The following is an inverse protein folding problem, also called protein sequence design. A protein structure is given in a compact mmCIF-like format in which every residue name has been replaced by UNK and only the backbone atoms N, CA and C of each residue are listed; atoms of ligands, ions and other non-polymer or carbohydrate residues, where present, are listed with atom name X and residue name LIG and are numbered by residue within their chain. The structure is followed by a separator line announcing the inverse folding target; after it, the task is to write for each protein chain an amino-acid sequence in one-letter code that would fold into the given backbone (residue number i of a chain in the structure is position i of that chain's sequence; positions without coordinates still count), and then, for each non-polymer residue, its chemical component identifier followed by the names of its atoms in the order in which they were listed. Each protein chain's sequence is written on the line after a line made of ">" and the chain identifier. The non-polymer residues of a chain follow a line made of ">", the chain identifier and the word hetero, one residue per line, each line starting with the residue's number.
data_IF_678803558959
#
_entry.id   IF_678803558959
#
_cell.length_a   1.000
_cell.length_b   1.000
_cell.length_c   1.000
_cell.angle_alpha   90.00
_cell.angle_beta   90.00
_cell.angle_gamma   90.00
#
_symmetry.space_group_name_H-M   'P 1'
#
loop_
_entity.id
_entity.type
_entity.pdbx_description
1 polymer ?
#
# COMPACT_ATOMS: atom_id res chain seq x y z
N UNK A 1 13.15 21.75 -14.40
CA UNK A 1 12.52 21.96 -12.73
C UNK A 1 13.39 20.50 -12.36
N UNK A 2 14.01 20.32 -11.35
CA UNK A 2 14.76 19.16 -11.18
C UNK A 2 14.38 19.11 -9.35
N UNK A 3 13.63 17.39 -9.94
CA UNK A 3 13.10 16.83 -8.66
C UNK A 3 13.62 15.91 -8.05
N UNK A 4 13.65 16.18 -6.33
CA UNK A 4 14.80 15.11 -6.03
C UNK A 4 13.77 14.21 -4.57
N UNK A 5 13.47 13.08 -4.84
CA UNK A 5 13.07 12.44 -4.03
C UNK A 5 13.80 11.42 -2.57
N UNK A 6 13.80 11.67 -1.98
CA UNK A 6 14.37 11.07 -0.61
C UNK A 6 13.61 10.12 0.61
N UNK A 7 14.10 9.10 0.49
CA UNK A 7 13.54 7.99 1.39
C UNK A 7 14.89 7.00 2.01
N UNK A 8 14.87 6.10 2.74
CA UNK A 8 15.53 5.02 3.39
C UNK A 8 14.87 4.37 2.68
N UNK A 9 14.43 3.77 2.07
CA UNK A 9 13.39 2.83 1.48
C UNK A 9 12.60 3.13 0.07
N UNK A 10 12.45 2.55 -0.51
CA UNK A 10 11.62 2.06 -2.14
C UNK A 10 11.05 0.94 -2.44
N UNK A 11 10.00 1.03 -2.59
CA UNK A 11 9.27 -0.28 -2.91
C UNK A 11 9.08 -0.63 -4.43
N UNK A 12 9.32 -2.00 -4.60
CA UNK A 12 9.04 -2.36 -5.83
C UNK A 12 8.17 -2.15 -6.91
N UNK A 13 6.75 -1.81 -6.54
CA UNK A 13 5.35 -1.08 -7.06
C UNK A 13 5.57 0.39 -7.46
N UNK A 14 6.72 0.92 -6.56
CA UNK A 14 6.83 2.42 -7.29
C UNK A 14 7.79 2.89 -8.57
N UNK A 15 8.27 1.60 -8.92
CA UNK A 15 9.51 2.29 -10.16
C UNK A 15 8.64 2.59 -11.13
N UNK A 16 7.52 2.14 -11.59
CA UNK A 16 6.67 2.30 -12.91
C UNK A 16 6.52 4.49 -12.42
N UNK A 17 6.26 4.78 -11.16
CA UNK A 17 5.70 5.56 -10.83
C UNK A 17 7.00 6.94 -11.28
N UNK A 18 8.26 6.07 -11.03
CA UNK A 18 10.05 7.17 -10.80
C UNK A 18 10.25 7.23 -12.17
N UNK A 19 9.31 6.37 -13.35
CA UNK A 19 9.98 5.60 -14.70
C UNK A 19 9.12 7.11 -15.20
N UNK A 20 8.09 7.12 -15.18
CA UNK A 20 7.03 8.28 -15.43
C UNK A 20 7.45 9.69 -15.04
N UNK A 21 7.73 9.63 -13.56
CA UNK A 21 8.42 11.05 -12.85
C UNK A 21 9.30 10.92 -14.22
N UNK A 22 10.22 10.70 -14.06
CA UNK A 22 11.51 10.90 -14.94
C UNK A 22 11.04 11.02 -16.61
N UNK A 23 10.10 10.76 -17.23
CA UNK A 23 9.56 11.21 -18.40
C UNK A 23 9.06 12.45 -18.03
N UNK A 24 8.62 12.70 -17.46
CA UNK A 24 7.40 13.90 -17.36
C UNK A 24 8.70 15.12 -16.94
N UNK A 25 9.29 15.08 -16.07
CA UNK A 25 10.85 15.73 -15.94
C UNK A 25 11.66 16.26 -17.01
N UNK A 26 11.80 15.43 -18.08
CA UNK A 26 12.47 15.96 -19.17
C UNK A 26 14.00 15.25 -18.55
N UNK A 27 13.52 13.99 -17.75
CA UNK A 27 15.17 13.33 -17.13
C UNK A 27 15.37 14.01 -16.02
N UNK A 28 14.92 14.87 -15.33
CA UNK A 28 15.22 15.77 -14.22
C UNK A 28 14.82 15.01 -12.69
N UNK A 29 14.73 14.04 -12.70
CA UNK A 29 13.87 13.41 -11.34
C UNK A 29 15.49 12.43 -10.86
N UNK A 30 15.44 12.74 -9.31
CA UNK A 30 16.35 11.69 -8.86
C UNK A 30 16.01 11.40 -7.56
N UNK A 31 16.61 10.82 -6.81
CA UNK A 31 16.33 9.67 -5.73
C UNK A 31 17.22 9.78 -4.91
N UNK A 32 17.14 9.65 -3.41
CA UNK A 32 18.22 8.75 -2.95
C UNK A 32 17.83 8.09 -2.14
N UNK A 33 18.45 6.77 -1.78
CA UNK A 33 18.14 5.63 -1.11
C UNK A 33 19.16 5.24 -0.45
N UNK A 34 18.61 4.22 0.89
CA UNK A 34 19.58 3.90 1.61
C UNK A 34 19.95 2.35 0.74
N UNK A 35 21.15 1.64 0.77
CA UNK A 35 21.57 0.34 0.20
C UNK A 35 20.88 -0.91 1.49
N UNK A 36 20.85 -0.20 2.69
CA UNK A 36 20.29 -1.28 3.50
C UNK A 36 19.07 -1.26 4.18
N UNK A 37 18.15 -0.76 3.28
CA UNK A 37 17.03 -0.59 3.40
C UNK A 37 16.31 -0.94 2.67
N UNK A 38 16.65 -0.66 1.36
CA UNK A 38 15.91 -1.29 -0.13
C UNK A 38 16.69 -2.58 -0.55
N UNK A 39 16.27 -3.53 -1.08
CA UNK A 39 16.33 -4.30 -0.95
C UNK A 39 17.44 -4.85 -2.70
N UNK A 40 17.98 -5.44 -3.25
CA UNK A 40 18.69 -5.35 -4.24
C UNK A 40 18.37 -5.26 -5.54
N UNK A 41 17.22 -6.38 -5.90
CA UNK A 41 16.00 -5.73 -6.88
C UNK A 41 15.64 -4.67 -7.28
N UNK A 42 15.52 -3.98 -6.14
CA UNK A 42 14.56 -2.65 -5.92
C UNK A 42 16.11 -1.58 -6.55
N UNK A 43 17.12 -2.09 -5.68
CA UNK A 43 17.95 -1.39 -6.72
C UNK A 43 18.69 -1.17 -7.55
N UNK A 44 18.84 -2.77 -8.33
CA UNK A 44 19.10 -2.91 -9.37
C UNK A 44 17.95 -1.88 -10.67
N UNK A 45 16.29 -2.50 -10.28
CA UNK A 45 15.30 -1.63 -11.43
C UNK A 45 16.02 -0.04 -11.19
N UNK A 46 16.32 0.45 -10.13
CA UNK A 46 16.14 2.40 -9.75
C UNK A 46 17.55 2.40 -10.50
N UNK A 47 18.65 1.62 -10.51
CA UNK A 47 19.75 1.96 -11.51
C UNK A 47 19.05 2.17 -12.76
N UNK A 48 18.14 0.86 -13.50
CA UNK A 48 18.32 0.52 -14.73
C UNK A 48 17.42 1.62 -15.26
N UNK A 49 16.09 2.12 -14.49
CA UNK A 49 15.40 3.22 -15.01
C UNK A 49 15.94 4.90 -14.92
N UNK A 50 17.00 4.61 -14.03
CA UNK A 50 17.14 6.46 -13.39
C UNK A 50 18.64 6.42 -13.84
N UNK A 51 19.46 5.60 -14.22
CA UNK A 51 20.79 5.56 -14.57
C UNK A 51 21.45 6.57 -13.12
N UNK A 52 22.35 6.99 -13.23
CA UNK A 52 22.91 8.32 -12.12
C UNK A 52 22.33 8.89 -11.20
N UNK A 53 20.81 9.06 -11.61
CA UNK A 53 20.21 9.78 -11.16
C UNK A 53 19.69 8.68 -9.50
N UNK A 54 19.76 7.72 -9.79
CA UNK A 54 19.34 6.75 -8.36
C UNK A 54 20.72 6.44 -7.72
N UNK A 55 20.72 8.10 -6.81
CA UNK A 55 22.08 7.71 -5.45
C UNK A 55 21.33 6.64 -4.65
N UNK A 56 21.94 5.69 -4.73
CA UNK A 56 22.48 4.22 -3.32
C UNK A 56 23.33 5.08 -2.32
N UNK A 57 23.11 5.26 -1.28
CA UNK A 57 23.88 5.87 0.09
C UNK A 57 23.67 4.11 0.77
N UNK A 58 25.28 4.23 1.20
CA UNK A 58 25.47 3.17 2.37
C UNK A 58 26.12 3.51 3.59
N UNK A 59 26.17 3.11 5.00
CA UNK A 59 26.64 3.33 6.08
C UNK A 59 25.24 4.13 6.66
N UNK A 60 23.69 3.59 6.97
CA UNK A 60 22.81 4.06 7.30
C UNK A 60 23.35 3.50 8.94
N UNK A 61 23.28 4.36 9.48
CA UNK A 61 22.86 3.82 11.59
C UNK A 61 21.66 4.31 12.19
N UNK A 62 20.96 3.18 12.24
CA UNK A 62 19.75 2.68 13.25
C UNK A 62 19.66 3.01 14.46
N UNK A 63 18.80 3.68 15.18
CA UNK A 63 18.46 3.70 16.57
C UNK A 63 17.35 3.30 16.97
N UNK A 64 17.09 2.36 17.62
CA UNK A 64 15.31 1.96 18.16
C UNK A 64 15.32 2.07 19.38
N UNK A 65 14.07 2.72 19.56
CA UNK A 65 13.87 3.26 21.38
C UNK A 65 12.26 2.79 21.51
N UNK A 66 12.27 1.91 22.16
CA UNK A 66 10.78 1.11 22.28
C UNK A 66 11.05 -0.23 22.09
N UNK A 67 9.86 -1.47 22.03
CA UNK A 67 9.57 -2.64 21.37
C UNK A 67 9.23 -3.15 19.94
N UNK A 68 9.78 -3.45 19.66
CA UNK A 68 9.84 -3.76 17.75
C UNK A 68 8.66 -5.07 17.33
N UNK A 69 8.04 -5.76 18.83
CA UNK A 69 7.61 -6.94 18.80
C UNK A 69 5.76 -6.77 18.32
N UNK A 70 5.80 -5.56 18.00
CA UNK A 70 4.57 -5.04 17.65
C UNK A 70 4.41 -5.13 16.30
N UNK A 71 3.42 -5.80 15.31
CA UNK A 71 3.29 -4.97 14.25
C UNK A 71 2.20 -3.74 13.50
N UNK A 72 1.98 -2.81 14.70
CA UNK A 72 1.16 -2.30 14.48
C UNK A 72 1.86 -0.83 14.72
N UNK A 73 1.10 0.29 14.19
CA UNK A 73 2.23 0.98 13.92
C UNK A 73 2.66 2.06 15.06
N UNK A 74 3.53 2.60 15.08
CA UNK A 74 3.78 3.55 16.37
C UNK A 74 4.52 2.54 17.82
N UNK A 75 4.54 1.41 17.57
CA UNK A 75 4.73 0.73 18.67
C UNK A 75 6.75 0.94 18.96
N UNK A 76 7.17 1.33 18.43
CA UNK A 76 8.34 2.10 18.39
C UNK A 76 9.51 3.42 17.55
N UNK A 77 9.97 3.46 18.39
CA UNK A 77 10.53 5.11 17.84
C UNK A 77 12.42 4.94 17.11
N UNK A 78 12.03 4.88 15.65
CA UNK A 78 13.16 4.63 14.53
C UNK A 78 13.57 5.56 14.32
N UNK A 79 15.08 6.15 14.94
CA UNK A 79 16.04 7.45 14.38
C UNK A 79 16.88 6.71 13.26
N UNK A 80 16.82 7.27 12.29
CA UNK A 80 17.92 6.76 10.90
C UNK A 80 18.47 8.03 10.67
N UNK A 81 19.94 7.46 10.68
CA UNK A 81 21.15 8.91 10.25
C UNK A 81 21.60 8.22 9.22
N UNK A 82 22.22 8.80 7.98
CA UNK A 82 22.48 8.72 6.59
C UNK A 82 23.83 9.60 6.75
N UNK A 83 25.46 9.19 7.09
CA UNK A 83 26.51 10.11 6.59
C UNK A 83 25.85 10.72 5.79
N UNK A 84 26.48 12.24 5.35
CA UNK A 84 27.05 12.12 4.10
C UNK A 84 25.72 12.94 3.48
N UNK A 85 24.05 12.68 3.36
CA UNK A 85 23.10 12.73 3.20
C UNK A 85 22.47 14.33 2.67
N UNK A 86 23.16 15.36 3.65
CA UNK A 86 22.93 16.89 3.48
C UNK A 86 23.60 16.98 2.53
N UNK A 87 25.43 16.45 2.60
CA UNK A 87 25.88 17.00 0.74
C UNK A 87 25.64 16.51 -0.46
N UNK A 88 24.66 14.56 -0.21
CA UNK A 88 24.32 14.95 -1.31
C UNK A 88 23.20 15.14 -1.91
N UNK A 89 22.49 15.27 -1.24
CA UNK A 89 21.19 16.57 -1.73
C UNK A 89 21.74 17.70 -2.13
N UNK A 90 22.96 18.59 -1.18
CA UNK A 90 23.74 19.73 -2.09
C UNK A 90 23.90 19.51 -3.26
N UNK A 91 25.08 18.29 -3.54
CA UNK A 91 25.22 18.05 -4.71
C UNK A 91 24.12 18.29 -5.99
N UNK A 92 23.29 17.56 -5.84
CA UNK A 92 22.53 17.41 -6.58
C UNK A 92 21.12 18.74 -7.33
N UNK A 93 21.55 19.43 -6.12
CA UNK A 93 20.79 21.15 -6.46
C UNK A 93 19.86 20.72 -6.95
N UNK A 94 18.58 20.22 -5.84
CA UNK A 94 17.62 20.09 -6.60
C UNK A 94 16.05 21.76 -6.32
N UNK A 95 15.30 21.76 -7.66
CA UNK A 95 14.30 22.61 -7.38
C UNK A 95 13.19 22.23 -6.33
N UNK A 96 12.63 21.45 -6.30
CA UNK A 96 11.84 20.75 -5.47
C UNK A 96 12.50 19.32 -5.00
N UNK A 97 12.42 19.21 -3.34
CA UNK A 97 12.68 18.01 -2.88
C UNK A 97 11.08 17.47 -1.92
N UNK A 98 11.02 15.94 -2.44
CA UNK A 98 10.39 15.20 -1.79
C UNK A 98 10.37 14.60 -0.74
N UNK A 99 9.49 14.41 0.19
CA UNK A 99 10.08 13.83 1.50
C UNK A 99 9.43 12.54 2.03
N UNK A 100 9.45 11.40 2.25
CA UNK A 100 8.38 10.62 3.15
C UNK A 100 7.77 10.67 4.49
N UNK A 101 6.94 11.14 4.72
CA UNK A 101 6.86 12.12 6.18
C UNK A 101 7.37 12.18 6.50
N UNK A 102 8.05 12.72 8.09
CA UNK A 102 8.12 13.43 8.92
C UNK A 102 9.49 13.20 9.50
N UNK A 103 9.78 11.93 9.09
CA UNK A 103 11.15 11.00 10.17
C UNK A 103 11.85 11.08 9.55
N UNK A 104 12.65 9.48 9.88
CA UNK A 104 13.07 9.02 9.11
C UNK A 104 14.61 10.16 8.16
N UNK A 105 14.77 10.40 6.94
CA UNK A 105 15.91 11.12 6.33
C UNK A 105 14.58 12.49 6.19
N UNK A 106 13.74 12.24 6.51
CA UNK A 106 12.76 13.55 6.14
C UNK A 106 13.63 15.08 6.73
N UNK A 107 13.77 15.15 7.78
CA UNK A 107 14.69 16.17 8.82
C UNK A 107 15.32 16.86 7.61
N UNK A 108 16.24 16.04 6.93
CA UNK A 108 17.50 16.44 6.07
C UNK A 108 17.05 17.14 5.20
N UNK A 109 15.82 16.68 4.11
CA UNK A 109 15.00 17.58 3.05
C UNK A 109 14.56 18.61 3.39
N UNK A 110 14.18 18.64 4.41
CA UNK A 110 13.44 19.82 5.03
C UNK A 110 14.12 20.67 5.63
N UNK A 111 15.03 20.54 5.89
CA UNK A 111 16.06 21.42 6.31
C UNK A 111 17.09 22.14 4.87
N UNK A 112 17.14 21.30 3.91
CA UNK A 112 18.31 21.80 2.63
C UNK A 112 16.94 22.41 2.05
N UNK A 113 15.85 22.43 2.03
CA UNK A 113 14.89 23.21 1.54
C UNK A 113 14.64 24.74 2.12
N UNK A 114 14.73 24.34 3.22
CA UNK A 114 14.17 25.81 3.98
C UNK A 114 15.70 26.69 3.90
N UNK A 115 16.69 26.00 3.91
CA UNK A 115 17.90 26.85 4.19
C UNK A 115 18.45 27.61 2.18
N UNK A 116 17.44 26.63 1.66
CA UNK A 116 18.28 27.25 0.43
C UNK A 116 16.93 27.23 -0.76
N UNK A 117 15.77 28.15 0.32
CA UNK A 117 14.50 28.50 -0.58
C UNK A 117 14.11 27.62 -1.50
N UNK A 118 13.98 26.42 -1.16
CA UNK A 118 13.52 25.31 -2.36
C UNK A 118 12.30 24.75 -2.45
N UNK A 119 11.53 24.03 -2.66
CA UNK A 119 9.95 24.16 -2.67
C UNK A 119 10.14 22.41 -2.29
N UNK A 120 9.05 22.59 -1.24
CA UNK A 120 9.08 21.37 -0.34
C UNK A 120 7.58 20.80 -0.63
N UNK A 121 7.98 19.47 -0.96
CA UNK A 121 6.46 18.41 -1.38
C UNK A 121 6.73 17.26 0.19
N UNK A 122 5.50 17.16 0.81
CA UNK A 122 6.15 15.40 1.48
C UNK A 122 4.89 14.86 0.70
N UNK A 123 5.62 13.47 0.54
CA UNK A 123 4.26 12.30 0.74
C UNK A 123 3.87 11.80 2.08
N UNK A 124 2.90 11.87 2.32
CA UNK A 124 1.96 11.39 3.65
C UNK A 124 0.97 10.26 3.16
N UNK A 125 1.15 9.12 4.00
CA UNK A 125 -0.06 8.07 3.50
C UNK A 125 -0.63 8.16 5.16
N UNK A 126 -0.13 8.30 6.46
CA UNK A 126 -1.15 7.86 7.45
C UNK A 126 -2.08 8.44 8.17
N UNK A 127 -3.10 8.11 8.66
CA UNK A 127 -4.39 8.59 8.83
C UNK A 127 -4.50 8.84 10.45
N UNK A 128 -5.64 9.00 10.38
CA UNK A 128 -5.90 9.33 11.98
C UNK A 128 -6.11 7.96 12.95
N UNK A 129 -6.31 6.76 12.37
CA UNK A 129 -6.89 5.55 13.00
C UNK A 129 -5.31 5.07 13.00
N UNK A 130 -4.40 4.92 12.22
CA UNK A 130 -3.36 4.22 12.14
C UNK A 130 -2.15 5.29 13.44
N UNK A 131 -1.96 6.60 13.78
CA UNK A 131 -1.53 7.24 14.77
C UNK A 131 -2.56 7.40 16.02
N UNK A 132 -3.46 6.71 16.09
CA UNK A 132 -4.88 6.55 17.69
C UNK A 132 -3.62 6.40 18.40
N UNK A 133 -2.51 5.57 18.31
CA UNK A 133 -1.49 5.38 19.50
C UNK A 133 -0.74 5.87 19.48
N UNK A 134 -0.40 7.15 18.87
CA UNK A 134 0.91 7.82 18.27
C UNK A 134 1.29 8.72 19.50
N UNK A 135 2.17 9.05 20.38
CA UNK A 135 2.19 9.82 21.81
C UNK A 135 1.94 11.84 20.92
N UNK A 136 1.64 12.10 21.62
CA UNK A 136 1.40 13.56 21.65
C UNK A 136 2.11 14.24 20.72
N UNK A 137 3.36 14.35 22.01
CA UNK A 137 4.44 15.07 20.99
C UNK A 137 4.94 14.81 20.01
N UNK A 138 4.84 13.63 19.19
CA UNK A 138 5.19 13.25 17.31
C UNK A 138 3.77 14.22 16.81
N UNK A 139 2.57 14.21 16.65
CA UNK A 139 2.11 15.48 16.08
C UNK A 139 2.18 16.45 16.08
N UNK A 140 2.70 17.38 17.30
CA UNK A 140 3.24 18.85 17.92
C UNK A 140 4.62 18.85 17.14
N UNK A 141 5.41 18.21 17.48
CA UNK A 141 6.91 17.85 16.31
C UNK A 141 6.48 17.95 14.62
N UNK A 142 5.38 17.26 14.44
CA UNK A 142 4.99 16.98 12.83
C UNK A 142 4.67 18.65 12.60
N UNK A 143 3.99 19.46 13.31
CA UNK A 143 2.88 20.68 13.01
C UNK A 143 4.45 21.69 12.88
N UNK A 144 4.99 22.07 13.78
CA UNK A 144 6.38 22.38 13.84
C UNK A 144 7.28 22.01 12.24
N UNK A 145 7.71 20.86 11.91
CA UNK A 145 8.27 20.48 11.01
C UNK A 145 7.66 20.83 9.71
N UNK A 146 6.42 20.76 9.59
CA UNK A 146 5.98 20.62 8.56
C UNK A 146 5.48 21.72 7.76
N UNK A 147 5.64 23.65 8.86
CA UNK A 147 5.70 24.57 8.22
C UNK A 147 5.76 24.97 7.54
N UNK A 148 6.87 24.51 6.94
CA UNK A 148 7.50 24.77 5.51
C UNK A 148 6.95 24.49 4.05
N UNK A 149 6.03 23.48 4.38
CA UNK A 149 5.64 22.13 3.41
C UNK A 149 4.47 23.13 2.27
N UNK A 150 4.78 23.49 1.11
CA UNK A 150 4.15 23.93 -0.15
C UNK A 150 3.19 22.48 -0.41
N UNK A 151 3.32 21.70 -0.71
CA UNK A 151 2.16 20.45 -0.97
C UNK A 151 2.52 19.59 -0.61
N UNK A 152 0.87 18.36 -0.26
CA UNK A 152 1.04 17.04 0.33
C UNK A 152 1.06 16.58 -0.35
N UNK A 153 1.08 15.21 -1.10
CA UNK A 153 1.33 13.79 -1.89
C UNK A 153 0.16 13.37 -1.44
N UNK A 154 -0.93 12.69 -1.11
CA UNK A 154 -1.39 11.57 -0.57
C UNK A 154 -2.22 10.61 -1.13
N UNK A 155 -2.42 9.86 -0.29
CA UNK A 155 -3.27 8.43 -0.94
C UNK A 155 -4.70 9.24 -0.77
N UNK A 156 -5.76 9.52 0.15
CA UNK A 156 -6.93 9.49 0.21
C UNK A 156 -7.26 10.12 1.38
N UNK A 157 -8.41 10.40 1.28
CA UNK A 157 -9.80 11.31 2.16
C UNK A 157 -9.16 11.22 3.70
N UNK A 158 -8.70 9.76 3.70
CA UNK A 158 -8.31 9.42 5.36
C UNK A 158 -7.20 10.51 6.00
N UNK A 159 -6.24 10.47 5.22
CA UNK A 159 -4.78 11.01 4.88
C UNK A 159 -5.67 12.41 4.86
N UNK A 160 -5.88 13.09 3.96
CA UNK A 160 -6.32 14.37 4.21
C UNK A 160 -7.78 14.70 5.48
N UNK A 161 -7.86 13.98 6.03
CA UNK A 161 -8.67 14.46 7.35
C UNK A 161 -7.68 14.78 8.23
N UNK A 162 -6.63 13.26 8.12
CA UNK A 162 -5.83 13.58 9.30
C UNK A 162 -4.67 14.79 9.57
N UNK A 163 -4.34 15.34 7.94
CA UNK A 163 -3.81 16.62 7.91
C UNK A 163 -4.22 17.85 8.21
N UNK A 164 -5.47 17.70 7.72
CA UNK A 164 -6.22 19.22 7.94
C UNK A 164 -6.76 18.99 9.55
N UNK A 165 -7.74 18.07 10.34
CA UNK A 165 -7.79 17.81 11.47
C UNK A 165 -6.69 17.35 12.69
N UNK A 166 -6.00 16.64 12.15
CA UNK A 166 -5.39 16.00 13.07
C UNK A 166 -3.57 16.93 13.40
N UNK A 167 -3.16 17.26 12.42
CA UNK A 167 -2.08 17.93 12.45
C UNK A 167 -1.98 19.16 11.67
N UNK A 168 -3.10 19.80 11.69
CA UNK A 168 -3.87 21.64 11.26
C UNK A 168 -3.11 22.16 10.01
N UNK A 169 -2.86 21.46 9.15
CA UNK A 169 -2.49 21.89 7.52
C UNK A 169 -3.78 22.34 7.22
N UNK A 170 -4.75 22.32 6.88
CA UNK A 170 -5.74 22.86 6.27
C UNK A 170 -5.64 23.71 5.30
N UNK A 171 -4.73 24.49 5.29
CA UNK A 171 -4.52 25.72 4.08
C UNK A 171 -3.26 25.35 3.18
N UNK A 172 -2.44 24.15 3.41
CA UNK A 172 -1.37 23.92 2.19
C UNK A 172 -2.16 22.68 1.13
N UNK A 173 -2.04 22.83 -0.16
CA UNK A 173 -2.41 21.83 -0.74
C UNK A 173 -2.23 21.02 -0.50
N UNK A 174 -3.21 19.90 -1.31
CA UNK A 174 -2.92 18.92 -1.04
C UNK A 174 -3.71 18.02 -2.59
N UNK A 175 -2.87 17.07 -3.14
CA UNK A 175 -3.33 15.62 -4.09
C UNK A 175 -3.36 14.28 -3.32
N UNK A 176 -4.82 14.18 -3.92
CA UNK A 176 -5.10 12.55 -3.53
C UNK A 176 -4.33 11.52 -4.83
N UNK A 177 -4.54 10.37 -4.15
CA UNK A 177 -4.20 9.36 -5.51
C UNK A 177 -3.05 9.08 -6.05
N UNK A 178 -1.85 9.43 -4.79
CA UNK A 178 -0.66 9.38 -5.16
C UNK A 178 0.11 7.99 -4.77
N UNK A 179 -0.37 6.90 -4.16
CA UNK A 179 -0.18 5.39 -4.02
C UNK A 179 -0.76 4.72 -4.97
N UNK A 180 -0.53 3.68 -5.46
CA UNK A 180 -0.89 2.68 -6.41
C UNK A 180 -0.03 1.33 -6.38
N UNK A 181 -0.73 0.36 -6.68
CA UNK A 181 -0.04 -0.84 -7.46
C UNK A 181 0.82 -0.76 -8.41
N UNK A 182 1.65 -1.60 -8.85
CA UNK A 182 1.99 -2.03 -10.33
C UNK A 182 1.55 -3.49 -10.33
N UNK A 183 0.01 -3.35 -11.03
CA UNK A 183 -0.85 -4.61 -11.23
C UNK A 183 -0.96 -4.52 -12.94
N UNK A 184 -0.35 -3.63 -13.62
CA UNK A 184 -0.34 -4.04 -14.89
C UNK A 184 -0.29 -5.43 -15.29
N UNK A 185 1.24 -5.79 -15.19
CA UNK A 185 1.68 -7.32 -15.48
C UNK A 185 0.89 -8.44 -14.85
N UNK A 186 0.28 -8.09 -14.10
CA UNK A 186 -0.65 -8.99 -12.84
C UNK A 186 -2.01 -9.02 -13.71
N UNK A 187 -2.59 -8.09 -14.07
CA UNK A 187 -3.73 -8.12 -14.79
C UNK A 187 -4.15 -8.41 -16.10
N UNK A 188 -2.72 -8.50 -16.66
CA UNK A 188 -2.39 -8.95 -18.10
C UNK A 188 -2.40 -10.96 -18.11
N UNK A 189 -1.50 -11.01 -16.65
CA UNK A 189 -1.28 -12.42 -16.94
C UNK A 189 -2.69 -13.33 -16.13
N UNK A 190 -3.66 -12.34 -15.74
CA UNK A 190 -5.22 -13.24 -15.13
C UNK A 190 -5.86 -13.39 -16.82
N UNK A 191 -5.74 -12.31 -17.21
CA UNK A 191 -6.63 -12.21 -18.66
C UNK A 191 -6.28 -13.13 -19.68
N UNK A 192 -5.27 -13.99 -19.16
CA UNK A 192 -4.35 -15.42 -20.52
C UNK A 192 -4.52 -16.56 -19.86
N UNK A 193 -5.30 -16.21 -18.67
CA UNK A 193 -6.36 -17.73 -17.79
C UNK A 193 -7.68 -18.53 -18.37
N UNK A 194 -6.54 -19.88 -18.81
CA UNK A 194 -8.04 -20.16 -19.40
C UNK A 194 -9.10 -20.77 -18.31
N UNK A 195 -10.20 -21.49 -19.03
CA UNK A 195 -11.10 -22.02 -18.33
C UNK A 195 -10.25 -23.23 -17.48
N UNK A 196 -9.77 -23.85 -17.94
CA UNK A 196 -9.02 -25.35 -18.31
C UNK A 196 -8.16 -25.33 -17.42
N UNK A 197 -7.40 -24.13 -17.28
CA UNK A 197 -6.28 -23.27 -16.33
C UNK A 197 -6.82 -23.20 -15.01
N UNK A 198 -7.66 -22.99 -15.21
CA UNK A 198 -8.64 -22.55 -13.53
C UNK A 198 -8.96 -23.86 -13.15
N UNK A 199 -9.81 -24.48 -13.73
CA UNK A 199 -10.34 -25.87 -13.46
C UNK A 199 -9.35 -26.74 -12.61
N UNK A 200 -7.68 -26.73 -13.72
CA UNK A 200 -6.71 -27.46 -13.53
C UNK A 200 -6.21 -27.05 -11.63
N UNK A 201 -6.58 -26.00 -11.55
CA UNK A 201 -6.00 -25.31 -10.47
C UNK A 201 -7.39 -25.56 -9.08
N UNK A 202 -8.25 -25.62 -9.19
CA UNK A 202 -9.29 -26.26 -8.08
C UNK A 202 -9.46 -27.38 -7.86
N UNK A 203 -8.58 -28.57 -8.80
CA UNK A 203 -8.71 -29.64 -8.63
C UNK A 203 -7.13 -29.70 -8.00
N UNK A 204 -6.70 -29.60 -8.33
CA UNK A 204 -5.35 -29.48 -7.54
C UNK A 204 -5.60 -29.09 -6.07
N UNK A 205 -5.87 -27.94 -5.51
CA UNK A 205 -6.59 -26.94 -4.05
C UNK A 205 -7.49 -28.17 -3.45
N UNK A 206 -8.36 -28.95 -4.50
CA UNK A 206 -9.25 -29.67 -4.21
C UNK A 206 -10.46 -28.77 -3.64
N UNK A 207 -10.86 -27.54 -4.34
CA UNK A 207 -12.11 -26.74 -3.72
C UNK A 207 -13.32 -27.34 -3.98
N UNK A 208 -13.93 -27.01 -3.75
CA UNK A 208 -15.82 -27.56 -3.46
C UNK A 208 -16.50 -26.48 -4.90
N UNK A 209 -17.67 -27.01 -4.90
CA UNK A 209 -17.93 -26.19 -5.78
C UNK A 209 -18.91 -24.78 -5.41
N UNK A 210 -18.44 -24.10 -4.64
CA UNK A 210 -18.88 -22.81 -4.13
C UNK A 210 -18.30 -21.54 -4.30
N UNK A 211 -18.30 -20.42 -3.79
CA UNK A 211 -17.79 -18.96 -3.95
C UNK A 211 -16.20 -19.14 -2.98
N UNK A 212 -15.15 -19.08 -4.39
CA UNK A 212 -13.85 -19.15 -3.45
C UNK A 212 -13.24 -17.51 -3.22
N UNK A 213 -13.00 -17.47 -2.14
CA UNK A 213 -12.63 -15.96 -1.36
C UNK A 213 -10.78 -16.20 -1.55
N UNK A 214 -10.21 -15.15 -1.66
CA UNK A 214 -8.74 -15.14 -1.71
C UNK A 214 -8.31 -13.89 -0.70
N UNK A 215 -7.77 -14.32 0.25
CA UNK A 215 -6.81 -13.20 1.14
C UNK A 215 -5.13 -13.31 0.65
N UNK A 216 -4.62 -12.43 0.25
CA UNK A 216 -3.14 -12.58 0.10
C UNK A 216 -2.25 -11.34 0.56
N UNK A 217 -1.57 -11.50 1.89
CA UNK A 217 -0.84 -10.57 2.66
C UNK A 217 -0.07 -10.98 3.74
N UNK A 218 0.78 -10.34 4.63
CA UNK A 218 1.62 -11.04 5.67
C UNK A 218 0.57 -11.72 6.69
N UNK A 219 0.80 -12.96 6.69
CA UNK A 219 0.47 -13.66 8.07
C UNK A 219 0.99 -13.19 9.76
N UNK A 220 0.20 -11.78 9.78
CA UNK A 220 0.49 -10.75 11.32
C UNK A 220 -0.86 -10.52 11.66
N UNK A 221 -0.25 -10.07 12.73
CA UNK A 221 -1.72 -9.88 13.79
C UNK A 221 -2.99 -8.45 13.16
N UNK A 222 -1.90 -7.45 12.88
CA UNK A 222 -2.68 -6.30 11.62
C UNK A 222 -2.58 -6.51 10.75
N UNK A 223 -2.98 -7.53 10.04
CA UNK A 223 -3.77 -8.29 9.34
C UNK A 223 -5.10 -8.99 9.01
N UNK A 224 -5.37 -9.00 10.38
CA UNK A 224 -6.72 -9.58 10.53
C UNK A 224 -7.11 -10.96 10.20
N UNK A 225 -6.10 -12.03 9.62
CA UNK A 225 -6.38 -13.31 9.58
C UNK A 225 -6.96 -14.13 10.40
N UNK A 226 -6.50 -13.81 11.90
CA UNK A 226 -6.74 -14.84 12.95
C UNK A 226 -9.15 -14.15 12.80
N UNK A 227 -9.08 -12.80 13.00
CA UNK A 227 -10.74 -12.35 13.05
C UNK A 227 -11.41 -13.45 11.75
N UNK A 228 -10.94 -13.44 10.51
CA UNK A 228 -11.33 -13.93 9.56
C UNK A 228 -11.14 -15.46 9.41
N UNK A 229 -10.37 -16.45 9.68
CA UNK A 229 -10.94 -17.39 10.60
C UNK A 229 -11.32 -17.67 10.97
N UNK A 230 -11.41 -17.39 12.53
CA UNK A 230 -12.26 -17.57 13.48
C UNK A 230 -13.87 -17.66 12.92
N UNK A 231 -13.90 -16.45 12.17
CA UNK A 231 -15.46 -16.01 11.35
C UNK A 231 -16.06 -17.44 10.57
N UNK A 232 -14.58 -17.55 9.77
CA UNK A 232 -15.08 -18.89 8.48
C UNK A 232 -15.58 -19.78 8.45
N UNK A 233 -14.65 -20.84 9.93
CA UNK A 233 -15.79 -21.84 10.98
C UNK A 233 -17.30 -21.69 10.85
N UNK A 234 -17.64 -20.49 10.96
CA UNK A 234 -19.22 -20.10 11.19
C UNK A 234 -19.94 -20.13 9.95
N UNK A 235 -19.27 -19.30 9.15
CA UNK A 235 -19.63 -19.03 7.44
C UNK A 235 -20.01 -20.52 6.57
N UNK A 236 -19.23 -20.99 7.09
CA UNK A 236 -19.14 -22.59 6.20
C UNK A 236 -20.40 -23.71 6.81
N UNK A 237 -21.38 -23.45 7.83
CA UNK A 237 -21.81 -23.83 8.60
C UNK A 237 -23.70 -23.70 7.51
N UNK A 238 -23.14 -22.44 7.16
CA UNK A 238 -24.12 -22.00 6.22
C UNK A 238 -23.90 -22.29 4.41
N UNK A 239 -22.84 -21.64 4.55
CA UNK A 239 -22.09 -22.13 3.09
C UNK A 239 -21.09 -22.98 3.15
N UNK A 240 -21.57 -24.33 3.02
CA UNK A 240 -20.78 -25.61 2.90
C UNK A 240 -19.60 -26.06 1.77
N UNK A 241 -20.27 -25.30 1.19
CA UNK A 241 -19.22 -25.44 -0.27
C UNK A 241 -18.13 -24.07 -0.57
N UNK A 242 -18.31 -23.10 0.73
CA UNK A 242 -17.37 -22.04 -0.05
C UNK A 242 -15.45 -22.35 0.35
N UNK A 243 -15.05 -21.97 -0.66
CA UNK A 243 -13.54 -21.90 -0.29
C UNK A 243 -13.04 -20.37 0.28
N UNK A 244 -11.90 -20.56 1.03
CA UNK A 244 -10.92 -19.56 1.35
C UNK A 244 -9.34 -20.13 1.31
N UNK A 245 -8.68 -19.09 -0.04
CA UNK A 245 -7.57 -19.47 -0.58
C UNK A 245 -6.88 -18.47 0.51
N UNK A 246 -5.89 -18.77 1.36
CA UNK A 246 -5.17 -18.22 2.01
C UNK A 246 -3.24 -17.91 1.67
N UNK A 247 -2.63 -16.73 1.13
CA UNK A 247 -1.36 -16.94 0.65
C UNK A 247 -0.73 -15.41 1.16
N UNK A 248 0.12 -16.20 1.66
CA UNK A 248 0.99 -15.17 2.65
C UNK A 248 2.28 -16.01 3.53
N UNK A 249 3.02 -15.50 3.60
CA UNK A 249 4.10 -15.60 5.47
C UNK A 249 4.17 -14.31 6.79
N UNK A 250 4.89 -15.18 7.60
CA UNK A 250 4.66 -14.42 8.53
C UNK A 250 4.50 -15.61 10.14
N UNK A 251 4.64 -14.55 11.28
CA UNK A 251 4.72 -15.47 12.49
C UNK A 251 3.52 -16.33 12.37
N UNK A 252 2.20 -15.84 11.80
CA UNK A 252 0.88 -16.77 12.60
C UNK A 252 0.54 -17.66 11.52
N UNK A 253 1.82 -17.87 10.51
CA UNK A 253 1.20 -18.80 9.40
C UNK A 253 1.52 -19.90 9.63
N UNK A 254 2.59 -20.82 10.68
CA UNK A 254 2.57 -22.16 11.33
C UNK A 254 1.38 -22.42 12.31
N UNK A 255 0.83 -21.64 13.44
CA UNK A 255 -0.25 -21.35 14.08
C UNK A 255 -1.53 -21.51 13.36
N UNK A 256 -1.79 -20.92 11.98
CA UNK A 256 -2.95 -20.76 11.73
C UNK A 256 -3.33 -21.94 10.86
N UNK A 257 -2.10 -22.46 10.16
CA UNK A 257 -2.17 -24.05 9.26
C UNK A 257 -2.24 -25.22 10.63
N UNK A 258 -1.43 -25.10 11.93
CA UNK A 258 -2.12 -26.29 13.11
C UNK A 258 -3.42 -26.60 12.85
N UNK A 259 -4.17 -24.69 13.44
CA UNK A 259 -5.85 -24.70 13.91
C UNK A 259 -6.63 -25.06 12.68
N UNK A 260 -6.36 -24.69 11.59
CA UNK A 260 -7.63 -24.57 10.43
C UNK A 260 -7.10 -25.51 9.19
N UNK A 261 -5.53 -25.96 9.18
CA UNK A 261 -5.55 -27.18 7.95
C UNK A 261 -6.93 -28.31 7.91
N UNK A 262 -7.42 -28.52 9.06
CA UNK A 262 -8.10 -29.50 9.05
C UNK A 262 -9.50 -29.26 8.32
N UNK A 263 -9.74 -27.93 8.29
CA UNK A 263 -10.81 -27.62 7.79
C UNK A 263 -10.88 -27.62 6.04
N UNK A 264 -12.22 -28.37 5.61
CA UNK A 264 -11.73 -28.68 4.08
C UNK A 264 -11.84 -27.65 3.05
N UNK A 265 -12.53 -26.90 3.81
CA UNK A 265 -12.60 -24.85 2.44
C UNK A 265 -11.63 -24.31 3.36
N UNK A 266 -10.82 -24.43 3.95
CA UNK A 266 -9.82 -23.63 4.06
C UNK A 266 -8.06 -24.24 3.38
N UNK A 267 -7.40 -22.95 2.87
CA UNK A 267 -6.61 -23.33 1.71
C UNK A 267 -5.11 -22.64 2.12
N UNK A 268 -4.26 -22.87 3.31
CA UNK A 268 -3.57 -21.73 3.70
C UNK A 268 -1.65 -22.30 3.27
N UNK A 269 -1.76 -21.55 1.96
CA UNK A 269 -0.97 -22.23 0.58
C UNK A 269 0.58 -21.89 1.46
N UNK A 270 0.98 -20.64 2.41
CA UNK A 270 2.11 -19.88 2.75
C UNK A 270 2.56 -19.28 1.86
N UNK A 271 3.97 -18.89 1.54
CA UNK A 271 4.61 -17.97 0.30
C UNK A 271 3.92 -18.41 -0.87
N UNK A 272 3.59 -17.73 -1.69
CA UNK A 272 3.94 -18.22 -2.93
C UNK A 272 4.62 -16.98 -4.02
N UNK A 273 5.24 -17.12 -5.17
CA UNK A 273 6.26 -16.37 -5.58
C UNK A 273 5.33 -15.19 -6.57
N UNK A 274 5.53 -14.10 -6.35
CA UNK A 274 4.36 -12.76 -7.08
C UNK A 274 4.28 -13.26 -8.53
N UNK A 275 5.47 -13.55 -9.16
CA UNK A 275 4.91 -13.96 -10.88
C UNK A 275 3.81 -15.43 -11.06
N UNK A 276 3.62 -15.73 -9.84
CA UNK A 276 2.49 -16.80 -9.58
C UNK A 276 0.77 -16.50 -9.39
N UNK A 277 0.74 -15.31 -8.94
CA UNK A 277 -0.42 -14.94 -7.49
C UNK A 277 -1.26 -14.74 -8.81
N UNK A 278 -1.31 -14.54 -10.26
CA UNK A 278 -2.10 -14.65 -11.10
C UNK A 278 -2.96 -15.56 -11.38
N UNK A 279 -2.56 -16.61 -11.24
CA UNK A 279 -3.64 -18.12 -11.36
C UNK A 279 -4.58 -17.87 -10.11
N UNK A 280 -4.65 -17.23 -8.69
CA UNK A 280 -5.25 -17.34 -7.64
C UNK A 280 -6.00 -16.37 -7.31
N UNK A 281 -5.97 -15.08 -8.10
CA UNK A 281 -6.33 -13.75 -8.93
C UNK A 281 -7.41 -14.13 -9.96
N UNK A 282 -7.23 -15.21 -10.87
CA UNK A 282 -7.82 -15.44 -11.96
C UNK A 282 -8.88 -16.69 -11.45
N UNK A 283 -8.63 -17.35 -10.55
CA UNK A 283 -9.40 -18.28 -9.65
C UNK A 283 -10.22 -18.41 -8.65
N UNK A 284 -10.43 -16.82 -7.73
CA UNK A 284 -11.54 -16.57 -6.57
C UNK A 284 -12.49 -15.42 -7.59
N UNK A 285 -13.45 -16.03 -6.50
CA UNK A 285 -14.63 -14.66 -6.84
C UNK A 285 -14.47 -13.53 -6.30
N UNK A 286 -14.12 -13.64 -5.03
CA UNK A 286 -14.06 -12.51 -4.35
C UNK A 286 -12.89 -12.57 -3.39
N UNK A 287 -12.23 -10.81 -3.35
CA UNK A 287 -10.64 -10.70 -2.96
C UNK A 287 -11.32 -10.21 -1.43
N UNK A 288 -10.29 -10.59 -0.53
CA UNK A 288 -10.86 -10.22 1.25
C UNK A 288 -9.69 -9.96 1.58
N UNK A 289 -10.27 -8.60 2.60
CA UNK A 289 -9.09 -7.88 3.02
C UNK A 289 -9.58 -7.79 4.68
N UNK A 290 -9.55 -8.73 5.60
CA UNK A 290 -9.93 -8.36 6.93
C UNK A 290 -8.71 -7.56 7.66
N UNK A 291 -7.67 -6.89 7.19
CA UNK A 291 -6.72 -6.06 7.85
C UNK A 291 -7.40 -5.22 9.25
N UNK A 292 -6.49 -5.24 10.17
CA UNK A 292 -6.80 -4.05 11.34
C UNK A 292 -6.35 -2.64 11.89
N UNK A 293 -5.11 -2.79 10.67
CA UNK A 293 -4.51 -1.67 10.59
C UNK A 293 -3.74 -1.38 9.17
N UNK A 294 -4.16 -0.94 8.50
CA UNK A 294 -3.37 -0.48 7.13
C UNK A 294 -2.95 0.64 6.60
N UNK A 295 -2.22 1.44 6.14
CA UNK A 295 -2.38 3.32 5.45
C UNK A 295 -3.03 3.13 3.84
N UNK A 296 -2.99 1.96 3.33
CA UNK A 296 -3.25 1.84 2.09
C UNK A 296 -2.53 0.34 1.48
N UNK A 297 -3.50 -0.68 1.34
CA UNK A 297 -3.39 -1.85 1.31
C UNK A 297 -3.53 -2.13 -0.25
N UNK A 298 -1.78 -2.24 -0.50
CA UNK A 298 -1.87 -2.61 -2.59
C UNK A 298 -2.12 -3.31 -3.12
N UNK A 299 -2.43 -4.63 -2.57
CA UNK A 299 -3.00 -5.86 -2.98
C UNK A 299 -4.83 -5.45 -3.24
N UNK A 300 -4.83 -4.47 -2.71
CA UNK A 300 -7.09 -4.75 -3.09
C UNK A 300 -6.76 -3.77 -4.28
N UNK A 301 -5.84 -2.71 -4.99
CA UNK A 301 -5.67 -2.25 -6.18
C UNK A 301 -5.38 -3.34 -6.99
N UNK A 302 -4.24 -4.63 -6.89
CA UNK A 302 -4.01 -5.52 -7.70
C UNK A 302 -5.45 -6.61 -7.91
N UNK A 303 -6.09 -6.55 -7.27
CA UNK A 303 -7.43 -7.58 -7.27
C UNK A 303 -8.60 -6.90 -8.05
N UNK A 304 -8.53 -5.42 -7.51
CA UNK A 304 -9.36 -4.49 -8.61
C UNK A 304 -8.78 -4.90 -10.16
N UNK A 305 -7.75 -4.83 -10.39
CA UNK A 305 -7.05 -4.96 -11.61
C UNK A 305 -7.38 -5.82 -12.29
N UNK A 306 -7.45 -6.79 -11.57
CA UNK A 306 -8.06 -8.57 -12.00
C UNK A 306 -9.51 -8.81 -11.96
N UNK A 307 -10.01 -7.80 -11.88
CA UNK A 307 -11.79 -7.62 -11.97
C UNK A 307 -12.17 -8.90 -10.98
N UNK A 308 -11.77 -8.07 -9.88
CA UNK A 308 -12.53 -8.59 -8.74
C UNK A 308 -13.40 -7.90 -7.51
N UNK A 309 -13.88 -8.44 -7.21
CA UNK A 309 -14.68 -7.61 -6.14
C UNK A 309 -14.04 -7.61 -4.96
N UNK A 310 -14.29 -6.83 -4.17
CA UNK A 310 -13.55 -6.69 -2.69
C UNK A 310 -14.51 -6.78 -1.50
N UNK A 311 -14.12 -7.69 -0.54
CA UNK A 311 -14.06 -7.14 0.78
C UNK A 311 -13.30 -6.67 1.35
N UNK A 312 -13.25 -5.37 1.78
CA UNK A 312 -12.11 -4.92 2.62
C UNK A 312 -12.88 -4.24 3.72
N UNK A 313 -11.98 -4.30 4.92
CA UNK A 313 -11.98 -3.70 5.89
C UNK A 313 -11.95 -1.66 6.16
N UNK A 314 -12.94 -1.69 7.41
CA UNK A 314 -12.71 -0.34 7.17
C UNK A 314 -11.50 0.10 8.10
N UNK A 315 -10.85 -0.32 8.55
CA UNK A 315 -9.54 -0.10 9.11
C UNK A 315 -8.17 0.12 7.71
N UNK A 316 -8.39 -0.46 6.78
CA UNK A 316 -7.86 -0.01 5.37
C UNK A 316 -8.45 1.35 4.99
N UNK A 317 -7.00 2.50 5.18
CA UNK A 317 -6.50 3.99 5.23
C UNK A 317 -7.26 4.14 3.67
N UNK A 318 -7.15 3.57 2.26
CA UNK A 318 -8.04 3.49 1.11
C UNK A 318 -9.05 3.06 0.65
N UNK A 319 -10.00 2.45 2.07
CA UNK A 319 -11.27 1.82 1.54
C UNK A 319 -12.34 2.64 1.19
N UNK A 320 -12.07 4.01 1.50
CA UNK A 320 -13.13 5.14 0.88
C UNK A 320 -13.01 5.42 -0.64
N UNK A 321 -11.76 5.51 -1.26
CA UNK A 321 -11.60 5.50 -2.29
C UNK A 321 -11.69 3.97 -3.71
N UNK A 322 -11.02 2.69 -2.59
CA UNK A 322 -11.01 2.16 -3.70
C UNK A 322 -12.46 1.32 -3.61
N UNK A 323 -13.61 1.16 -2.06
CA UNK A 323 -14.71 -0.41 -2.07
C UNK A 323 -15.69 1.24 -1.78
N UNK A 324 -16.78 0.58 -3.00
CA UNK A 324 -17.76 1.16 -2.82
C UNK A 324 -18.65 -0.11 -2.62
N UNK A 325 -19.47 0.34 -1.69
CA UNK A 325 -20.70 -0.69 -0.82
C UNK A 325 -21.42 -1.09 -2.10
N UNK A 326 -21.61 -2.07 -2.39
CA UNK A 326 -22.68 -2.55 -3.54
C UNK A 326 -22.34 -2.28 -4.64
N UNK A 327 -21.58 -1.41 -4.94
CA UNK A 327 -20.67 -0.99 -6.45
C UNK A 327 -19.62 -2.31 -7.07
N UNK A 328 -18.61 -2.12 -6.42
CA UNK A 328 -17.56 -3.16 -6.56
C UNK A 328 -17.18 -3.97 -5.41
N UNK A 329 -18.14 -4.35 -4.35
CA UNK A 329 -17.52 -4.67 -2.94
C UNK A 329 -18.61 -4.03 -1.73
N UNK A 330 -17.88 -4.74 -0.62
CA UNK A 330 -18.61 -4.23 0.44
C UNK A 330 -17.43 -4.12 1.39
N UNK A 331 -17.50 -3.37 2.51
CA UNK A 331 -16.52 -2.86 4.06
C UNK A 331 -17.57 -3.15 4.51
N UNK A 332 -16.32 -3.87 5.87
CA UNK A 332 -17.30 -4.48 6.84
C UNK A 332 -15.89 -4.19 8.36
N UNK A 333 -16.41 -4.49 9.41
CA UNK A 333 -16.08 -4.26 10.91
C UNK A 333 -15.01 -5.68 10.68
N UNK A 334 -13.49 -5.88 10.52
CA UNK A 334 -13.13 -7.09 11.18
C UNK A 334 -13.18 -7.06 12.63
N UNK A 335 -13.42 -6.35 13.80
CA UNK A 335 -13.72 -7.20 15.19
C UNK A 335 -14.80 -6.92 15.44
N UNK A 336 -16.17 -7.00 14.46
CA UNK A 336 -17.51 -7.62 14.38
C UNK A 336 -17.80 -8.68 13.73
N UNK A 337 -17.77 -9.61 14.57
CA UNK A 337 -18.12 -11.42 13.72
C UNK A 337 -19.26 -11.19 12.59
N UNK A 338 -20.54 -10.27 13.13
CA UNK A 338 -21.87 -10.35 12.31
C UNK A 338 -21.24 -9.64 11.19
N UNK A 339 -20.50 -8.39 11.26
CA UNK A 339 -20.27 -7.46 9.58
C UNK A 339 -18.91 -8.62 8.91
N UNK A 340 -18.61 -9.27 9.78
CA UNK A 340 -18.01 -10.48 8.41
C UNK A 340 -18.62 -11.24 8.04
N UNK A 341 -19.36 -12.13 8.51
CA UNK A 341 -21.05 -12.95 8.14
C UNK A 341 -21.49 -12.27 7.22
N UNK A 342 -22.14 -11.07 7.62
CA UNK A 342 -23.46 -10.17 6.37
C UNK A 342 -22.22 -9.67 5.31
N UNK A 343 -21.38 -9.68 5.31
CA UNK A 343 -20.29 -9.27 3.84
C UNK A 343 -20.17 -10.42 3.14
N UNK A 344 -20.30 -11.64 3.74
CA UNK A 344 -19.82 -12.72 3.06
C UNK A 344 -20.95 -13.29 2.18
N UNK A 345 -21.83 -13.04 3.18
CA UNK A 345 -23.49 -13.31 2.73
C UNK A 345 -24.25 -12.64 1.70
N UNK A 346 -23.44 -11.68 1.60
CA UNK A 346 -24.16 -10.56 0.57
C UNK A 346 -23.68 -10.91 -0.55
N UNK A 347 -22.29 -11.28 -0.75
CA UNK A 347 -21.55 -11.81 -2.03
C UNK A 347 -22.78 -12.94 -2.79
N UNK A 348 -23.17 -13.72 -2.05
CA UNK A 348 -24.29 -14.97 -2.19
C UNK A 348 -25.32 -14.18 -3.48
N UNK A 349 -25.46 -13.27 -3.25
CA UNK A 349 -26.63 -12.31 -3.82
C UNK A 349 -26.35 -11.14 -4.89
N UNK A 350 -24.91 -11.08 -5.00
CA UNK A 350 -24.66 -10.17 -5.78
C UNK A 350 -24.14 -10.51 -7.19
N UNK A 351 -24.05 -9.54 -7.74
CA UNK A 351 -23.45 -9.43 -9.39
C UNK A 351 -22.15 -9.39 -9.50
N UNK A 352 -21.19 -10.79 -9.07
CA UNK A 352 -19.70 -10.55 -9.15
C UNK A 352 -19.03 -10.05 -10.73
N UNK A 353 -20.09 -10.25 -11.47
CA UNK A 353 -19.50 -10.56 -12.69
C UNK A 353 -19.34 -8.77 -12.71
N UNK A 354 -20.59 -7.65 -12.47
CA UNK A 354 -20.84 -6.64 -12.88
C UNK A 354 -19.92 -5.57 -11.68
N UNK A 355 -19.69 -6.45 -10.33
CA UNK A 355 -18.86 -5.98 -9.55
C UNK A 355 -17.35 -5.85 -9.74
N UNK A 356 -16.73 -6.86 -10.53
CA UNK A 356 -15.68 -6.93 -11.21
C UNK A 356 -15.00 -5.60 -11.92
N UNK A 357 -16.26 -5.50 -13.13
CA UNK A 357 -15.80 -4.85 -13.94
C UNK A 357 -15.77 -3.06 -13.09
N UNK A 358 -16.36 -2.82 -12.39
CA UNK A 358 -16.80 -1.62 -11.72
C UNK A 358 -15.11 -1.54 -10.80
N UNK A 359 -14.60 -2.89 -10.62
CA UNK A 359 -13.16 -3.28 -9.67
C UNK A 359 -12.25 -2.18 -10.39
N UNK A 360 -12.24 -2.81 -11.78
CA UNK A 360 -11.07 -2.40 -12.99
C UNK A 360 -11.49 -1.15 -13.22
N UNK A 361 -12.89 -0.66 -13.61
CA UNK A 361 -12.78 1.16 -13.59
C UNK A 361 -12.30 1.91 -12.35
N UNK A 362 -12.75 1.46 -10.86
CA UNK A 362 -12.00 2.56 -10.10
C UNK A 362 -10.89 2.30 -10.18
N UNK A 363 -10.49 1.02 -10.41
CA UNK A 363 -8.34 1.12 -9.99
C UNK A 363 -7.90 2.10 -11.31
N UNK A 364 -8.13 1.94 -12.46
CA UNK A 364 -7.85 2.61 -13.52
C UNK A 364 -7.48 4.06 -12.91
N UNK A 365 -8.01 4.94 -12.15
CA UNK A 365 -7.76 5.84 -11.51
C UNK A 365 -6.65 6.06 -10.69
N UNK A 366 -6.02 5.23 -10.11
CA UNK A 366 -5.13 4.42 -9.11
C UNK A 366 -3.67 3.71 -9.88
N UNK A 367 -3.19 3.86 -11.28
CA UNK A 367 -2.32 3.63 -11.71
C UNK A 367 -0.96 4.27 -11.69
N UNK A 368 -0.14 3.91 -12.04
CA UNK A 368 0.94 4.75 -11.66
C UNK A 368 1.51 5.45 -12.55
N UNK A 369 0.97 5.60 -14.23
CA UNK A 369 1.20 6.79 -14.71
C UNK A 369 0.33 7.81 -14.12
N UNK A 370 -1.31 7.92 -13.80
CA UNK A 370 -1.99 9.23 -13.08
C UNK A 370 -1.24 9.26 -11.62
N UNK A 371 -0.97 8.26 -11.09
CA UNK A 371 -0.49 8.75 -10.08
C UNK A 371 1.13 10.25 -9.89
N UNK A 372 1.86 9.15 -10.90
CA UNK A 372 2.99 10.19 -11.58
C UNK A 372 2.68 11.88 -11.96
N UNK A 373 1.72 11.58 -12.74
CA UNK A 373 0.62 12.98 -13.29
C UNK A 373 0.25 13.72 -12.02
N UNK A 374 -0.12 13.39 -11.50
CA UNK A 374 -0.64 14.11 -10.34
C UNK A 374 0.47 14.32 -8.87
N UNK A 375 1.33 13.90 -8.91
CA UNK A 375 2.49 13.94 -8.63
C UNK A 375 3.38 15.22 -8.97
N UNK A 376 3.81 15.25 -10.30
CA UNK A 376 4.29 15.75 -11.30
C UNK A 376 3.74 17.52 -11.43
N UNK A 377 2.30 17.14 -11.70
CA UNK A 377 1.28 18.81 -11.66
C UNK A 377 1.80 19.51 -10.24
N UNK A 378 1.58 18.56 -8.69
CA UNK A 378 1.93 19.43 -8.07
C UNK A 378 3.03 19.83 -7.50
N UNK A 379 3.53 19.14 -8.10
CA UNK A 379 5.23 20.18 -8.39
C UNK A 379 5.52 21.41 -9.27
N UNK A 380 4.86 21.14 -10.54
CA UNK A 380 4.41 22.38 -11.34
C UNK A 380 4.14 23.52 -10.99
N UNK A 381 3.04 23.15 -9.93
CA UNK A 381 1.79 24.45 -9.43
C UNK A 381 3.08 24.79 -7.89
N UNK A 382 3.45 23.94 -7.21
CA UNK A 382 4.73 25.27 -6.65
C UNK A 382 5.84 25.39 -7.46
N UNK A 383 6.57 24.80 -7.97
CA UNK A 383 7.10 25.60 -8.56
C UNK A 383 7.31 26.80 -9.36
N UNK A 384 5.92 27.07 -10.10
CA UNK A 384 5.39 28.16 -10.57
C UNK A 384 4.94 29.17 -9.81
N UNK A 385 4.64 29.29 -8.52
CA UNK A 385 4.63 30.08 -7.59
C UNK A 385 5.75 30.94 -7.32
N UNK A 386 6.96 30.94 -8.02
CA UNK A 386 8.24 31.86 -7.61
C UNK A 386 7.80 33.07 -7.96
#
# INVERSE_FOLDING_TARGET
>A
MKILWISPWFGNYRIPVYENLNKLSGGNFYIICSQENTSDLVREKLKATLGDHAVIMSGEKRTTMGSEESDFANSALVIKRQPGLYKAVKDIKPDIVITEGFGGWAPVGIRYAVLHRKKLCIFYERTAYVERNSPKWRSWYRRIVGTPVDHFLINGTLTEEYLNEGLHFRKTPKVKGCMCADSFGLSQAVAKVTVEDKQALRDELGLKDGLTYLFVGQMVERKGIKELLHVWSKHIETYPNDNLVVIGKGILLDTMKELYDRLPSVHILGAINYDLLYRYYALCDVFIMPTLEDNWCLVIPEAMACGKPVASSIYNGGHYELVKDGVNGYNFDPLKESSILETLEKFHHADLEAMGKKSVEIESDFTPDKAANRIFEACKKVFGKC
#
